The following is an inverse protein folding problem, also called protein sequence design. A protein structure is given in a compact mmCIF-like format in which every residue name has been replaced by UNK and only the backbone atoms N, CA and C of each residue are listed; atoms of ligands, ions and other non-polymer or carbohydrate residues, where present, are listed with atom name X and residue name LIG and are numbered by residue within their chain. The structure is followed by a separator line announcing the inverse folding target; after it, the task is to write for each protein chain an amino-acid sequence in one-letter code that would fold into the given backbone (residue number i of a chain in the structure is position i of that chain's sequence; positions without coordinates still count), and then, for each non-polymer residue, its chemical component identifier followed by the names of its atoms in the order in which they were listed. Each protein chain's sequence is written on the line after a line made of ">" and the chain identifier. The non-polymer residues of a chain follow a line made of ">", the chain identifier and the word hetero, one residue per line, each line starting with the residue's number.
data_IF_814158050174
#
_entry.id   IF_814158050174
#
_cell.length_a   1.000
_cell.length_b   1.000
_cell.length_c   1.000
_cell.angle_alpha   90.00
_cell.angle_beta   90.00
_cell.angle_gamma   90.00
#
_symmetry.space_group_name_H-M   'P 1'
#
loop_
_entity.id
_entity.type
_entity.pdbx_description
1 polymer ?
#
# COMPACT_ATOMS: atom_id res chain seq x y z
N UNK A 1 -25.29 6.42 14.35
CA UNK A 1 -24.02 5.82 16.12
C UNK A 1 -23.99 4.24 15.67
N UNK A 2 -22.88 3.74 16.02
CA UNK A 2 -22.82 2.32 15.66
C UNK A 2 -22.45 2.01 17.18
N UNK A 3 -23.33 1.25 17.97
CA UNK A 3 -23.16 1.42 19.19
C UNK A 3 -22.20 0.62 19.82
N UNK A 4 -21.07 1.63 20.55
CA UNK A 4 -20.09 0.64 21.05
C UNK A 4 -20.56 -0.40 21.98
N UNK A 5 -19.95 -1.83 21.55
CA UNK A 5 -21.01 -3.17 22.08
C UNK A 5 -19.76 -3.34 23.78
N UNK A 6 -19.25 -2.19 24.19
CA UNK A 6 -18.79 -2.07 25.25
C UNK A 6 -19.06 -1.09 26.16
N UNK A 7 -20.11 -0.74 25.90
CA UNK A 7 -20.94 -0.09 26.46
C UNK A 7 -22.10 -0.75 27.94
N UNK A 8 -21.73 -2.21 27.32
CA UNK A 8 -22.54 -3.12 28.11
C UNK A 8 -22.20 -3.64 29.41
N UNK A 9 -22.71 -3.95 30.63
CA UNK A 9 -22.04 -4.68 31.27
C UNK A 9 -21.64 -6.07 31.38
N UNK A 10 -22.66 -6.76 30.40
CA UNK A 10 -22.17 -8.51 30.19
C UNK A 10 -21.15 -8.25 28.83
N UNK A 11 -20.66 -7.72 28.31
CA UNK A 11 -19.68 -7.51 27.33
C UNK A 11 -18.44 -8.01 27.55
N UNK A 12 -18.18 -8.99 26.60
CA UNK A 12 -17.25 -10.06 27.03
C UNK A 12 -15.98 -9.19 25.89
N UNK A 13 -14.85 -8.74 27.20
CA UNK A 13 -13.55 -8.22 26.54
C UNK A 13 -12.78 -9.08 25.47
N UNK A 14 -12.46 -8.77 25.18
CA UNK A 14 -11.56 -9.53 23.61
C UNK A 14 -10.22 -8.30 24.11
N UNK A 15 -8.70 -9.47 23.51
CA UNK A 15 -7.63 -8.63 22.67
C UNK A 15 -7.95 -7.66 21.55
N UNK A 16 -8.90 -7.53 20.89
CA UNK A 16 -9.13 -6.32 20.47
C UNK A 16 -9.60 -5.30 20.90
N UNK A 17 -10.49 -5.65 21.52
CA UNK A 17 -11.80 -4.49 22.24
C UNK A 17 -10.89 -3.89 23.27
N UNK A 18 -9.99 -4.27 24.13
CA UNK A 18 -9.16 -4.01 24.24
C UNK A 18 -8.31 -3.07 24.22
N UNK A 19 -7.75 -3.51 23.02
CA UNK A 19 -6.81 -2.21 22.15
C UNK A 19 -7.17 -1.10 21.54
N UNK A 20 -8.40 -1.64 21.31
CA UNK A 20 -9.50 -0.75 20.41
C UNK A 20 -9.98 0.39 21.57
N UNK A 21 -10.31 0.29 23.04
CA UNK A 21 -10.73 1.12 24.06
C UNK A 21 -9.33 1.83 24.33
N UNK A 22 -8.18 1.03 24.89
CA UNK A 22 -7.16 1.88 25.81
C UNK A 22 -6.47 2.70 24.41
N UNK A 23 -6.32 2.89 23.23
CA UNK A 23 -5.95 3.50 22.23
C UNK A 23 -7.05 4.69 22.05
N UNK A 24 -7.83 4.22 21.67
CA UNK A 24 -9.16 5.32 22.00
C UNK A 24 -9.14 6.46 23.18
N UNK A 25 -9.57 5.94 23.92
CA UNK A 25 -9.51 6.72 25.56
C UNK A 25 -8.27 7.52 25.57
N UNK A 26 -6.75 6.80 25.90
CA UNK A 26 -5.88 7.46 25.64
C UNK A 26 -5.40 8.81 24.72
N UNK A 27 -5.54 8.28 23.47
CA UNK A 27 -5.80 9.62 22.44
C UNK A 27 -6.74 10.65 23.31
N UNK A 28 -7.89 10.55 23.32
CA UNK A 28 -8.87 11.54 23.44
C UNK A 28 -8.91 11.94 24.70
N UNK A 29 -8.15 11.94 25.55
CA UNK A 29 -7.13 12.36 26.82
C UNK A 29 -6.37 12.86 26.76
N UNK A 30 -5.21 12.64 25.54
CA UNK A 30 -3.57 13.29 24.92
C UNK A 30 -3.04 12.44 25.89
N UNK A 31 -2.89 11.45 26.81
CA UNK A 31 -1.93 10.56 27.37
C UNK A 31 -1.40 9.13 26.56
N UNK A 32 -0.39 8.85 27.48
CA UNK A 32 0.08 7.42 27.81
C UNK A 32 -0.73 7.06 27.56
N UNK A 33 -0.78 5.25 26.77
CA UNK A 33 -1.76 4.20 27.27
C UNK A 33 -1.67 3.57 28.72
N UNK A 34 -0.22 4.12 29.47
CA UNK A 34 0.49 3.43 30.46
C UNK A 34 -0.22 4.15 31.45
N UNK A 35 -0.77 5.39 31.39
CA UNK A 35 -1.31 6.07 32.03
C UNK A 35 -3.02 6.00 32.46
N UNK A 36 -3.78 5.15 31.04
CA UNK A 36 -4.71 5.37 31.55
C UNK A 36 -5.34 4.43 32.49
N UNK A 37 -6.47 4.91 32.94
CA UNK A 37 -7.10 4.05 33.82
C UNK A 37 -8.41 3.57 34.08
N UNK A 38 -9.38 3.05 35.35
CA UNK A 38 -10.71 2.68 35.05
C UNK A 38 -11.43 3.82 34.55
N UNK A 39 -11.13 4.99 35.89
CA UNK A 39 -12.27 6.44 35.12
C UNK A 39 -12.04 6.88 34.12
N UNK A 40 -10.58 6.57 33.71
CA UNK A 40 -10.27 7.39 31.91
C UNK A 40 -11.41 6.25 31.23
N UNK A 41 -11.78 5.34 31.09
CA UNK A 41 -12.59 4.04 30.30
C UNK A 41 -13.89 4.25 30.50
N UNK A 42 -14.11 4.52 31.50
CA UNK A 42 -15.20 5.18 32.12
C UNK A 42 -16.16 5.89 31.75
N UNK A 43 -15.66 7.29 31.68
CA UNK A 43 -15.62 8.91 30.96
C UNK A 43 -16.19 8.46 29.38
N UNK A 44 -15.53 7.52 28.96
CA UNK A 44 -15.85 7.03 27.17
C UNK A 44 -17.02 5.73 27.45
N UNK A 45 -17.26 5.71 28.71
CA UNK A 45 -18.46 4.31 28.70
C UNK A 45 -18.21 3.21 28.30
N UNK A 46 -16.79 3.03 28.32
CA UNK A 46 -16.00 1.59 28.53
C UNK A 46 -15.73 0.72 29.66
N UNK A 47 -16.82 0.21 29.99
CA UNK A 47 -17.23 -0.73 30.80
C UNK A 47 -16.76 -1.96 30.83
N UNK A 48 -15.07 -1.94 31.52
CA UNK A 48 -14.20 -2.62 32.19
C UNK A 48 -14.23 -3.13 33.00
N UNK A 49 -14.30 -4.47 33.91
CA UNK A 49 -13.94 -5.36 34.65
C UNK A 49 -13.00 -4.63 35.76
N UNK A 50 -12.98 -4.83 36.94
CA UNK A 50 -11.06 -4.24 37.60
C UNK A 50 -10.52 -5.35 37.65
N UNK A 51 -10.25 -6.41 37.68
CA UNK A 51 -10.22 -7.79 37.72
C UNK A 51 -9.05 -7.57 36.10
N UNK A 52 -9.94 -7.77 35.25
CA UNK A 52 -9.13 -7.40 33.78
C UNK A 52 -8.29 -6.25 33.50
N UNK A 53 -8.87 -5.33 33.98
CA UNK A 53 -7.44 -4.07 33.80
C UNK A 53 -6.19 -3.79 33.68
N UNK A 54 -5.77 -4.85 34.92
CA UNK A 54 -4.46 -4.24 34.36
C UNK A 54 -3.65 -5.56 33.65
N UNK A 55 -4.27 -6.81 33.63
CA UNK A 55 -3.84 -7.63 32.41
C UNK A 55 -3.72 -7.02 30.96
N UNK A 56 -5.53 -6.83 30.75
CA UNK A 56 -5.43 -6.22 29.46
C UNK A 56 -4.44 -4.96 29.16
N UNK A 57 -4.22 -4.20 29.90
CA UNK A 57 -3.80 -2.51 29.63
C UNK A 57 -2.09 -3.12 29.61
N UNK A 58 -1.21 -4.24 30.41
CA UNK A 58 -0.16 -4.76 30.26
C UNK A 58 -0.04 -5.34 28.47
N UNK A 59 -1.00 -6.32 28.08
CA UNK A 59 -1.08 -6.98 27.25
C UNK A 59 -1.25 -5.86 26.04
N UNK A 60 -1.88 -4.73 25.97
CA UNK A 60 -2.28 -3.60 25.06
C UNK A 60 -0.85 -3.44 24.72
N UNK A 61 0.10 -2.74 25.63
CA UNK A 61 1.31 -1.86 25.67
C UNK A 61 2.30 -2.93 24.99
N UNK A 62 2.45 -4.57 25.53
CA UNK A 62 3.34 -5.19 24.41
C UNK A 62 2.92 -5.30 23.78
N UNK A 63 1.59 -5.83 23.19
CA UNK A 63 1.40 -6.31 21.99
C UNK A 63 1.60 -5.18 20.67
N UNK A 64 0.84 -3.80 20.74
CA UNK A 64 1.04 -2.42 20.14
C UNK A 64 2.73 -2.38 20.33
N UNK A 65 3.74 -2.13 20.97
CA UNK A 65 4.89 -2.11 21.12
C UNK A 65 5.88 -3.12 20.21
N UNK A 66 5.41 -4.25 20.23
CA UNK A 66 5.90 -5.58 19.41
C UNK A 66 5.78 -5.55 17.98
N UNK A 67 4.70 -4.56 17.72
CA UNK A 67 3.90 -4.26 15.96
C UNK A 67 4.99 -3.10 15.83
N UNK A 68 5.84 -2.30 16.37
CA UNK A 68 6.08 -0.62 15.65
C UNK A 68 7.51 -0.84 15.61
N UNK A 69 8.19 -0.87 14.48
CA UNK A 69 8.98 -1.38 13.80
C UNK A 69 9.87 -0.17 13.13
N UNK A 70 11.41 0.67 13.39
CA UNK A 70 11.90 1.60 12.64
C UNK A 70 12.07 0.59 10.99
N UNK A 71 12.05 1.67 10.24
CA UNK A 71 12.54 0.78 8.53
C UNK A 71 13.79 0.05 8.71
N UNK A 72 14.92 0.19 9.43
CA UNK A 72 15.83 -0.17 9.35
C UNK A 72 15.85 -1.92 9.78
N UNK A 73 14.84 -2.14 10.95
CA UNK A 73 14.50 -3.63 10.76
C UNK A 73 13.73 -4.00 9.78
N UNK A 74 14.14 -5.32 9.80
CA UNK A 74 13.33 -6.13 8.72
C UNK A 74 11.63 -6.63 8.92
N UNK A 75 11.16 -6.19 8.17
CA UNK A 75 9.80 -6.36 7.77
C UNK A 75 9.26 -7.90 7.74
N UNK A 76 10.25 -8.82 7.16
CA UNK A 76 10.06 -10.00 7.00
C UNK A 76 10.95 -11.09 7.17
N UNK A 77 10.97 -12.07 8.07
CA UNK A 77 12.12 -12.83 8.50
C UNK A 77 13.10 -13.70 7.98
N UNK A 78 12.60 -13.68 6.83
CA UNK A 78 13.47 -14.68 5.94
C UNK A 78 14.33 -14.07 4.69
N UNK A 79 15.27 -14.43 4.33
CA UNK A 79 16.45 -13.69 3.22
C UNK A 79 17.19 -15.38 2.67
N UNK A 80 17.12 -15.04 1.40
CA UNK A 80 17.03 -14.12 0.61
C UNK A 80 15.09 -13.95 0.19
N UNK A 81 14.87 -12.41 -0.33
CA UNK A 81 13.37 -12.23 -0.07
C UNK A 81 13.04 -11.75 -1.94
N UNK A 82 12.31 -12.64 -2.24
CA UNK A 82 11.25 -11.76 -3.39
C UNK A 82 9.71 -11.30 -2.94
N UNK A 83 10.26 -10.02 -3.54
CA UNK A 83 9.01 -8.98 -2.92
C UNK A 83 8.15 -8.40 -3.69
N UNK A 84 7.23 -8.46 -4.52
CA UNK A 84 6.14 -7.79 -5.32
C UNK A 84 5.35 -6.52 -4.25
N UNK A 85 5.44 -5.88 -5.17
CA UNK A 85 4.69 -4.63 -4.46
C UNK A 85 3.02 -3.86 -5.76
N UNK A 86 2.58 -4.88 -5.41
CA UNK A 86 1.10 -3.95 -6.48
C UNK A 86 0.71 -3.08 -5.98
N UNK A 87 1.03 -1.89 -7.33
CA UNK A 87 0.50 -0.91 -7.20
C UNK A 87 -0.78 -0.46 -7.66
N UNK A 88 -2.06 0.20 -7.61
CA UNK A 88 -3.19 -0.16 -8.23
C UNK A 88 -3.17 1.22 -9.60
N UNK A 89 -2.48 2.13 -9.60
CA UNK A 89 -2.32 3.29 -10.34
C UNK A 89 -0.67 3.37 -10.07
N UNK A 90 -0.06 3.74 -11.17
CA UNK A 90 1.21 4.50 -11.21
C UNK A 90 1.87 5.89 -10.05
N UNK A 91 1.59 5.64 -8.81
CA UNK A 91 1.71 6.50 -7.84
C UNK A 91 1.63 6.13 -6.36
N UNK A 92 0.38 4.73 -6.46
CA UNK A 92 0.30 4.33 -4.99
C UNK A 92 1.24 3.78 -4.13
N UNK A 93 2.54 2.88 -4.84
CA UNK A 93 3.08 2.35 -4.46
C UNK A 93 3.97 3.58 -3.09
N UNK A 94 4.19 4.74 -4.04
CA UNK A 94 4.94 5.64 -2.85
C UNK A 94 4.31 6.58 -2.36
N UNK A 95 2.89 6.79 -2.58
CA UNK A 95 2.20 7.47 -1.85
C UNK A 95 1.80 6.72 -0.30
N UNK A 96 1.41 5.13 -1.00
CA UNK A 96 0.72 4.27 0.31
C UNK A 96 2.12 3.30 1.16
N UNK A 97 2.99 3.56 0.52
CA UNK A 97 4.17 2.05 0.96
C UNK A 97 5.76 2.72 0.75
N UNK A 98 5.60 4.24 0.39
CA UNK A 98 6.82 4.78 -0.51
C UNK A 98 7.72 4.56 0.71
N UNK A 99 7.72 5.01 1.96
CA UNK A 99 8.68 4.66 3.25
C UNK A 99 9.06 3.60 3.20
N UNK A 100 8.57 2.17 3.45
CA UNK A 100 9.27 1.10 3.03
C UNK A 100 9.53 0.51 1.69
N UNK A 101 9.18 0.90 0.49
CA UNK A 101 9.47 0.51 -0.85
C UNK A 101 10.66 1.04 -0.87
N UNK A 102 11.05 2.20 0.26
CA UNK A 102 12.79 3.11 0.07
C UNK A 102 13.96 1.85 0.96
N UNK A 103 13.15 1.67 2.30
CA UNK A 103 13.80 0.31 2.90
C UNK A 103 14.29 -0.70 1.98
N UNK A 104 13.46 -1.34 1.66
CA UNK A 104 13.27 -2.48 0.89
C UNK A 104 14.58 -2.45 -0.45
N UNK A 105 14.36 -1.65 -0.88
CA UNK A 105 15.35 -0.88 -2.18
C UNK A 105 16.28 -1.46 -1.46
N UNK A 106 17.07 -0.54 -0.24
CA UNK A 106 18.42 -0.37 0.09
C UNK A 106 18.57 -2.52 0.57
N UNK A 107 17.66 -2.94 1.21
CA UNK A 107 18.33 -4.15 1.72
C UNK A 107 18.49 -5.20 0.57
N UNK A 108 20.26 -5.63 0.62
CA UNK A 108 20.80 -6.51 -0.09
C UNK A 108 20.57 -7.61 -0.67
N UNK A 109 19.33 -8.14 0.26
CA UNK A 109 19.07 -9.46 0.21
C UNK A 109 17.40 -9.78 -0.25
N UNK A 110 17.04 -8.46 -0.60
CA UNK A 110 15.60 -8.46 -0.82
C UNK A 110 16.02 -7.96 -2.76
N UNK A 111 15.01 -9.26 -3.25
CA UNK A 111 14.75 -8.75 -4.86
C UNK A 111 13.06 -8.43 -5.11
N UNK A 112 13.31 -6.91 -5.91
CA UNK A 112 12.17 -6.01 -5.18
C UNK A 112 11.48 -5.91 -6.83
N UNK A 113 10.21 -6.26 -6.77
CA UNK A 113 9.34 -5.95 -8.11
C UNK A 113 8.21 -5.06 -7.93
N UNK A 114 8.16 -4.16 -8.59
CA UNK A 114 6.60 -3.17 -8.65
C UNK A 114 5.70 -3.61 -9.68
N UNK A 115 4.64 -3.95 -9.26
CA UNK A 115 3.80 -4.25 -10.22
C UNK A 115 2.76 -3.06 -10.81
N UNK A 116 2.60 -2.33 -11.91
CA UNK A 116 1.47 -1.12 -12.09
C UNK A 116 0.42 -1.88 -12.49
N UNK A 117 -0.94 -2.19 -11.59
CA UNK A 117 -1.58 -2.82 -12.31
C UNK A 117 -2.13 -2.34 -13.64
N UNK A 118 -2.42 -0.67 -13.85
CA UNK A 118 -3.79 -0.09 -14.51
C UNK A 118 -2.91 1.46 -15.28
N UNK A 119 -2.96 1.86 -15.90
CA UNK A 119 -2.18 2.89 -16.59
C UNK A 119 -2.56 3.84 -15.79
N UNK A 120 -3.53 4.26 -14.86
CA UNK A 120 -3.66 5.38 -14.73
C UNK A 120 -3.91 7.12 -15.49
N UNK A 121 -3.83 6.66 -16.77
CA UNK A 121 -4.16 7.17 -18.22
C UNK A 121 -5.19 8.27 -17.96
N UNK A 122 -6.87 7.98 -16.90
CA UNK A 122 -8.04 8.58 -16.99
C UNK A 122 -7.43 9.75 -15.87
N UNK A 123 -6.27 9.94 -14.97
CA UNK A 123 -6.34 10.78 -13.92
C UNK A 123 -5.12 12.03 -14.27
N UNK A 124 -4.55 11.86 -15.69
CA UNK A 124 -3.59 12.54 -16.33
C UNK A 124 -4.81 13.89 -17.02
N UNK A 125 -5.12 14.76 -16.46
CA UNK A 125 -5.58 16.27 -17.05
C UNK A 125 -5.08 16.50 -18.29
N UNK A 126 -5.98 16.84 -19.41
CA UNK A 126 -5.48 17.21 -20.78
C UNK A 126 -4.87 18.64 -21.17
N UNK A 127 -5.13 19.39 -19.62
CA UNK A 127 -4.90 20.83 -19.62
C UNK A 127 -3.35 20.14 -19.13
N UNK A 128 -2.99 19.56 -17.90
CA UNK A 128 -1.40 19.28 -17.99
C UNK A 128 -0.66 18.85 -18.86
N UNK A 129 -1.13 18.10 -19.58
CA UNK A 129 -0.05 17.95 -21.31
C UNK A 129 -0.06 19.12 -22.31
N UNK A 130 -0.98 19.61 -22.47
CA UNK A 130 -1.40 21.38 -23.30
C UNK A 130 -0.53 21.69 -22.95
N UNK A 131 -0.31 22.33 -21.29
CA UNK A 131 0.18 23.10 -21.05
C UNK A 131 1.91 23.01 -21.05
N UNK A 132 2.27 21.59 -21.42
CA UNK A 132 3.53 21.73 -21.55
C UNK A 132 3.96 21.55 -22.97
N UNK A 133 3.33 20.94 -23.68
CA UNK A 133 3.31 21.07 -25.21
C UNK A 133 3.14 22.38 -25.79
N UNK A 134 1.90 23.60 -24.97
CA UNK A 134 2.61 24.87 -25.38
C UNK A 134 3.70 25.04 -24.72
N UNK A 135 4.10 25.59 -23.55
CA UNK A 135 5.64 25.93 -23.01
C UNK A 135 6.68 25.65 -23.92
N UNK A 136 6.85 24.31 -24.46
CA UNK A 136 7.77 24.47 -25.76
C UNK A 136 7.62 24.22 -26.72
N UNK A 137 6.63 25.27 -27.73
CA UNK A 137 6.11 25.34 -28.33
C UNK A 137 5.75 24.05 -29.17
N UNK A 138 5.64 22.75 -28.69
CA UNK A 138 5.54 21.55 -29.78
C UNK A 138 4.08 21.27 -30.73
N UNK A 139 4.46 21.76 -31.91
CA UNK A 139 3.19 21.17 -32.81
C UNK A 139 3.46 19.57 -33.39
N UNK A 140 2.10 19.12 -32.73
CA UNK A 140 2.08 17.98 -33.02
C UNK A 140 1.25 17.80 -34.66
N UNK A 141 2.24 16.87 -35.45
CA UNK A 141 1.27 16.87 -36.81
C UNK A 141 0.93 15.22 -36.95
N UNK A 142 -0.28 15.32 -37.08
CA UNK A 142 -0.82 14.04 -37.01
C UNK A 142 -0.84 13.40 -38.90
N UNK A 143 -0.02 12.22 -38.42
CA UNK A 143 -0.10 11.84 -39.93
C UNK A 143 -1.54 10.75 -39.62
N UNK A 144 -2.14 10.80 -40.67
CA UNK A 144 -3.47 10.62 -41.44
C UNK A 144 -3.87 9.15 -41.00
N UNK A 145 -4.89 8.93 -40.47
CA UNK A 145 -5.75 8.21 -39.63
C UNK A 145 -5.90 6.82 -40.00
N UNK A 146 -5.11 5.63 -39.42
CA UNK A 146 -5.84 4.06 -38.71
C UNK A 146 -5.50 3.80 -37.53
N UNK A 147 -6.02 3.99 -36.50
CA UNK A 147 -5.72 4.16 -35.61
C UNK A 147 -5.52 2.55 -35.10
N UNK A 148 -4.63 1.89 -34.93
CA UNK A 148 -3.80 1.03 -34.28
C UNK A 148 -2.70 0.47 -34.26
N UNK A 149 -1.54 1.02 -32.74
CA UNK A 149 -0.24 0.44 -32.95
C UNK A 149 -0.10 -0.63 -31.45
N UNK A 150 -0.33 -1.94 -32.23
CA UNK A 150 -0.15 -3.06 -31.40
C UNK A 150 0.73 -3.06 -30.64
N UNK A 151 0.88 -3.41 -29.25
CA UNK A 151 1.98 -5.10 -28.41
C UNK A 151 3.74 -4.60 -28.68
N UNK A 152 3.86 -4.72 -27.56
CA UNK A 152 5.32 -4.94 -26.91
C UNK A 152 6.26 -3.93 -27.14
N UNK A 153 6.32 -2.80 -25.84
CA UNK A 153 7.86 -1.95 -25.55
C UNK A 153 8.48 -2.90 -24.61
N UNK A 154 9.53 -3.47 -25.08
CA UNK A 154 10.97 -4.00 -23.88
C UNK A 154 11.02 -3.00 -22.80
N UNK A 155 11.34 -3.00 -22.11
CA UNK A 155 12.21 -2.31 -21.16
C UNK A 155 13.23 -2.30 -21.38
N UNK A 156 14.39 -1.48 -21.75
CA UNK A 156 15.77 -1.91 -21.24
C UNK A 156 16.29 -0.91 -20.02
N UNK A 157 17.22 -1.19 -19.28
CA UNK A 157 18.24 -0.63 -18.13
C UNK A 157 17.93 0.68 -18.23
N UNK A 158 18.48 1.22 -18.80
CA UNK A 158 19.17 2.49 -19.29
C UNK A 158 17.76 4.13 -19.52
N UNK A 159 17.82 4.26 -18.26
CA UNK A 159 16.69 4.92 -17.88
C UNK A 159 17.70 6.00 -17.85
N UNK A 160 17.42 6.79 -18.80
CA UNK A 160 18.36 8.69 -17.90
C UNK A 160 17.56 9.40 -17.53
N UNK A 161 17.86 10.09 -16.24
CA UNK A 161 17.06 10.95 -15.43
C UNK A 161 16.82 11.97 -16.21
N UNK A 162 15.33 12.49 -15.20
CA UNK A 162 14.77 13.58 -15.91
C UNK A 162 15.59 15.06 -16.23
N UNK A 163 16.42 15.37 -16.72
CA UNK A 163 16.70 16.20 -16.77
C UNK A 163 17.34 16.76 -18.50
N UNK A 164 16.81 15.85 -19.39
CA UNK A 164 17.45 16.12 -21.37
C UNK A 164 16.54 15.31 -22.05
N UNK A 165 15.05 15.41 -21.85
CA UNK A 165 14.41 14.75 -22.60
C UNK A 165 14.31 15.93 -23.82
N UNK A 166 14.58 16.52 -25.10
CA UNK A 166 14.29 16.79 -25.83
C UNK A 166 13.30 16.98 -26.38
N UNK A 167 12.88 18.46 -27.05
CA UNK A 167 11.13 18.51 -27.40
C UNK A 167 10.66 17.52 -28.60
N UNK A 168 11.77 16.72 -29.40
CA UNK A 168 11.49 15.54 -30.11
C UNK A 168 10.80 14.38 -29.97
N UNK A 169 11.72 14.36 -28.85
CA UNK A 169 11.97 12.76 -27.79
C UNK A 169 9.82 12.59 -27.47
N UNK A 170 10.00 14.00 -26.31
CA UNK A 170 8.36 14.21 -26.09
C UNK A 170 7.67 13.93 -27.11
N UNK A 171 7.91 15.00 -28.36
CA UNK A 171 6.69 14.52 -29.10
C UNK A 171 6.33 12.84 -29.71
N UNK A 172 7.50 12.86 -30.06
CA UNK A 172 7.26 10.91 -30.65
C UNK A 172 6.55 10.37 -29.27
N UNK A 173 6.66 10.41 -28.48
CA UNK A 173 5.61 9.75 -27.23
C UNK A 173 4.36 10.42 -27.15
N UNK A 174 4.05 11.77 -27.95
CA UNK A 174 2.84 12.34 -27.83
C UNK A 174 1.82 12.16 -29.19
N UNK A 175 2.59 12.20 -30.08
CA UNK A 175 2.22 12.41 -32.05
C UNK A 175 0.54 12.18 -32.04
N UNK A 176 0.00 11.02 -31.89
CA UNK A 176 -1.17 10.68 -31.94
C UNK A 176 -2.57 11.27 -31.01
N UNK A 177 -2.12 12.43 -30.55
CA UNK A 177 -2.98 13.31 -29.70
C UNK A 177 -3.89 12.63 -28.42
N UNK A 178 -3.27 13.21 -27.34
CA UNK A 178 -4.20 12.95 -25.96
C UNK A 178 -4.97 11.69 -25.97
N UNK A 179 -4.34 10.84 -26.63
CA UNK A 179 -4.97 9.50 -26.23
C UNK A 179 -4.86 8.38 -25.09
N UNK A 180 -5.77 8.04 -24.08
CA UNK A 180 -4.88 7.25 -22.99
C UNK A 180 -4.00 6.17 -23.08
N UNK A 181 -3.53 5.68 -23.97
CA UNK A 181 -2.29 4.83 -24.34
C UNK A 181 -0.78 5.87 -23.90
N UNK A 182 -0.93 7.19 -24.76
CA UNK A 182 0.18 8.61 -24.19
C UNK A 182 0.12 8.85 -22.62
N UNK A 183 -1.51 9.09 -22.32
CA UNK A 183 -1.65 9.66 -20.60
C UNK A 183 -0.88 8.22 -19.73
N UNK A 184 -1.26 6.90 -20.08
CA UNK A 184 -0.58 5.71 -19.37
C UNK A 184 0.81 5.72 -19.76
N UNK A 185 1.79 6.11 -20.77
CA UNK A 185 2.88 6.06 -21.03
C UNK A 185 3.58 7.19 -20.10
N UNK A 186 2.87 8.14 -19.68
CA UNK A 186 3.24 9.36 -18.90
C UNK A 186 3.10 8.73 -17.56
N UNK A 187 2.14 8.30 -17.31
CA UNK A 187 2.33 7.87 -15.71
C UNK A 187 3.53 6.81 -15.30
N UNK A 188 3.62 6.30 -16.65
CA UNK A 188 4.86 4.82 -16.60
C UNK A 188 5.81 5.65 -16.33
N UNK A 189 6.42 6.28 -17.08
CA UNK A 189 8.06 7.04 -16.81
C UNK A 189 7.64 7.70 -15.30
N UNK A 190 6.80 8.73 -15.03
CA UNK A 190 6.34 9.05 -13.65
C UNK A 190 7.22 8.30 -12.44
N UNK A 191 6.15 7.02 -13.04
CA UNK A 191 6.52 5.65 -11.83
C UNK A 191 7.97 5.39 -11.76
N UNK A 192 8.46 5.09 -13.00
CA UNK A 192 9.83 4.62 -13.04
C UNK A 192 10.63 5.59 -12.62
N UNK A 193 10.07 6.89 -12.65
CA UNK A 193 11.55 8.41 -12.12
C UNK A 193 11.02 8.06 -11.04
N UNK A 194 10.29 8.09 -10.00
CA UNK A 194 10.08 8.01 -9.23
C UNK A 194 11.21 6.62 -8.56
N UNK A 195 10.56 5.64 -8.70
CA UNK A 195 11.63 4.05 -8.44
C UNK A 195 13.04 4.61 -8.31
N UNK A 196 13.41 5.29 -9.80
CA UNK A 196 15.12 5.55 -9.62
C UNK A 196 15.42 6.54 -8.68
N UNK A 197 14.25 7.69 -8.60
CA UNK A 197 14.92 8.39 -7.40
C UNK A 197 15.27 7.65 -5.89
N UNK A 198 14.58 6.58 -5.90
CA UNK A 198 15.41 5.70 -4.57
C UNK A 198 15.82 5.11 -4.96
N UNK A 199 16.98 4.95 -5.82
CA UNK A 199 17.94 3.74 -6.24
C UNK A 199 17.13 2.70 -6.55
N UNK A 200 15.99 2.60 -6.90
CA UNK A 200 15.50 0.78 -7.55
C UNK A 200 16.20 0.20 -8.27
N UNK A 201 16.63 1.03 -9.47
CA UNK A 201 17.61 0.56 -10.22
C UNK A 201 18.99 -0.13 -10.18
N UNK A 202 19.40 0.71 -8.77
CA UNK A 202 21.04 0.23 -8.35
C UNK A 202 21.36 -1.01 -8.33
N UNK A 203 20.17 -2.26 -8.00
CA UNK A 203 20.04 -3.79 -8.31
C UNK A 203 19.47 -4.07 -9.22
N UNK A 204 20.11 -5.24 -10.50
CA UNK A 204 20.03 -5.16 -11.37
C UNK A 204 18.86 -6.26 -11.61
N UNK A 205 18.40 -7.22 -10.59
CA UNK A 205 17.55 -8.02 -9.93
C UNK A 205 16.26 -7.45 -9.80
N UNK A 206 15.97 -5.80 -9.33
CA UNK A 206 15.03 -5.29 -9.35
C UNK A 206 14.20 -5.09 -10.75
N UNK A 207 12.97 -4.77 -10.71
CA UNK A 207 12.13 -5.01 -12.04
C UNK A 207 10.69 -4.33 -11.71
N UNK A 208 10.52 -3.31 -12.53
CA UNK A 208 9.33 -3.22 -12.63
C UNK A 208 8.80 -3.65 -13.55
N UNK A 209 7.10 -3.98 -13.36
CA UNK A 209 5.89 -4.45 -14.35
C UNK A 209 4.65 -3.50 -14.61
N UNK A 210 4.72 -3.29 -15.74
CA UNK A 210 3.12 -2.63 -16.35
C UNK A 210 2.35 -3.59 -16.82
N UNK A 211 0.96 -3.66 -15.79
CA UNK A 211 0.06 -5.35 -15.98
C UNK A 211 -0.71 -4.54 -17.30
N UNK A 212 -0.54 -3.26 -17.19
CA UNK A 212 -2.02 -2.88 -17.77
C UNK A 212 -3.27 -3.41 -17.93
N UNK A 213 -3.57 -3.86 -17.10
CA UNK A 213 -5.06 -4.45 -16.93
C UNK A 213 -6.35 -4.00 -17.99
N UNK A 214 -6.68 -4.66 -18.76
CA UNK A 214 -7.73 -4.19 -19.90
C UNK A 214 -8.51 -3.62 -19.12
N UNK A 215 -9.18 -3.89 -18.03
CA UNK A 215 -10.68 -4.01 -17.05
C UNK A 215 -10.93 -2.00 -17.55
N UNK A 216 -9.44 -1.44 -16.94
CA UNK A 216 -9.14 0.05 -16.53
C UNK A 216 -9.76 0.79 -18.13
N UNK A 217 -9.61 -0.04 -19.34
CA UNK A 217 -10.03 0.32 -20.82
C UNK A 217 -9.27 1.76 -21.20
N UNK A 218 -9.14 2.01 -22.58
CA UNK A 218 -8.50 3.30 -23.01
C UNK A 218 -9.11 4.50 -23.08
N UNK A 219 -10.26 5.16 -22.20
CA UNK A 219 -10.80 6.31 -22.43
C UNK A 219 -12.20 6.46 -21.26
N UNK A 220 -12.31 8.02 -20.72
CA UNK A 220 -13.37 8.05 -19.80
C UNK A 220 -13.93 7.47 -19.72
N UNK A 221 -13.92 7.05 -18.65
CA UNK A 221 -14.82 6.28 -17.73
C UNK A 221 -15.82 4.98 -18.26
N UNK A 222 -15.22 4.47 -19.44
CA UNK A 222 -15.92 3.03 -19.68
C UNK A 222 -15.05 2.34 -18.96
N UNK A 223 -14.64 2.11 -17.79
CA UNK A 223 -14.41 1.05 -16.87
C UNK A 223 -15.11 -0.55 -17.31
N UNK A 224 -14.72 -1.65 -17.72
CA UNK A 224 -15.51 -2.92 -17.52
C UNK A 224 -14.99 -3.49 -16.31
N UNK A 225 -16.06 -4.56 -15.99
CA UNK A 225 -15.74 -5.44 -15.06
C UNK A 225 -14.37 -6.33 -15.50
N UNK A 226 -13.63 -6.73 -14.33
CA UNK A 226 -12.30 -7.77 -14.41
C UNK A 226 -13.13 -8.87 -15.26
N UNK A 227 -12.25 -9.30 -15.99
CA UNK A 227 -11.73 -10.76 -16.68
C UNK A 227 -10.77 -11.65 -16.75
N UNK A 228 -11.06 -12.70 -16.61
CA UNK A 228 -10.26 -13.70 -17.02
C UNK A 228 -8.36 -13.50 -17.33
N UNK A 229 -8.69 -12.65 -18.49
CA UNK A 229 -7.30 -12.11 -18.99
C UNK A 229 -6.66 -11.05 -17.87
N UNK A 230 -7.24 -10.18 -17.39
CA UNK A 230 -6.65 -9.67 -15.98
C UNK A 230 -5.99 -10.36 -15.10
N UNK A 231 -6.63 -11.54 -14.47
CA UNK A 231 -6.15 -12.71 -13.57
C UNK A 231 -5.05 -13.34 -14.49
N UNK A 232 -4.80 -13.39 -15.29
CA UNK A 232 -4.04 -14.16 -16.04
C UNK A 232 -2.82 -13.58 -15.97
N UNK A 233 -3.08 -12.18 -16.82
CA UNK A 233 -1.37 -11.21 -16.30
C UNK A 233 -1.01 -11.06 -14.68
N UNK A 234 -1.75 -11.02 -13.92
CA UNK A 234 -1.51 -11.30 -12.17
C UNK A 234 -0.48 -12.94 -12.20
N UNK A 235 -1.36 -13.73 -12.49
CA UNK A 235 -1.27 -15.45 -12.32
C UNK A 235 0.43 -15.33 -13.09
N UNK A 236 0.98 -14.99 -14.42
CA UNK A 236 1.54 -14.94 -15.27
C UNK A 236 3.37 -14.19 -14.16
N UNK A 237 3.00 -12.98 -13.57
CA UNK A 237 3.63 -12.52 -12.89
C UNK A 237 3.79 -13.18 -11.56
N UNK A 238 3.12 -14.10 -10.45
CA UNK A 238 3.50 -15.13 -10.08
C UNK A 238 4.38 -16.21 -10.03
N UNK A 239 4.03 -16.81 -11.56
CA UNK A 239 4.67 -17.87 -11.64
C UNK A 239 6.10 -17.29 -12.36
N UNK A 240 6.24 -16.38 -12.43
CA UNK A 240 7.44 -16.08 -13.14
C UNK A 240 8.32 -15.52 -12.12
N UNK A 241 8.10 -14.87 -10.55
CA UNK A 241 9.14 -14.19 -9.98
C UNK A 241 8.79 -15.22 -8.60
N UNK A 242 7.44 -16.02 -8.65
CA UNK A 242 7.71 -16.40 -7.31
C UNK A 242 7.62 -15.80 -6.26
N UNK A 243 7.21 -14.83 -5.29
CA UNK A 243 7.09 -13.87 -4.66
C UNK A 243 7.28 -14.88 -3.20
N UNK A 244 7.89 -14.01 -2.26
CA UNK A 244 7.95 -15.22 -1.08
C UNK A 244 6.92 -13.70 -0.41
N UNK A 245 6.52 -12.56 -0.86
CA UNK A 245 6.02 -11.54 -0.17
C UNK A 245 5.13 -10.53 -1.35
N UNK A 246 3.97 -10.37 -0.85
CA UNK A 246 3.34 -9.74 -1.87
C UNK A 246 3.07 -8.02 -1.02
N UNK A 247 3.18 -7.09 -1.55
CA UNK A 247 1.98 -5.60 -0.91
C UNK A 247 1.28 -5.41 -1.98
N UNK A 248 0.16 -5.11 -1.59
CA UNK A 248 -1.06 -4.72 -1.88
C UNK A 248 -1.98 -3.68 -1.49
N UNK A 249 -3.09 -3.22 -2.22
CA UNK A 249 -4.04 -1.95 -1.55
C UNK A 249 -4.99 -2.96 -1.43
N UNK A 250 -5.79 -2.62 0.21
CA UNK A 250 -6.09 -3.47 0.79
C UNK A 250 -7.41 -2.46 1.27
N UNK A 251 -7.86 -1.00 0.61
CA UNK A 251 -8.46 -0.14 0.95
C UNK A 251 -9.46 -0.64 -0.25
N UNK A 252 -10.64 -1.30 0.55
CA UNK A 252 -11.82 -1.70 -0.35
C UNK A 252 -13.23 -0.56 0.04
N UNK A 253 -13.34 0.50 0.06
CA UNK A 253 -14.13 1.72 0.08
C UNK A 253 -14.68 1.95 -0.83
N UNK A 254 -14.08 1.65 -1.85
CA UNK A 254 -15.19 1.23 -3.71
C UNK A 254 -15.00 0.26 -3.78
N UNK A 255 -15.58 -0.91 -3.46
CA UNK A 255 -14.94 -1.75 -4.31
C UNK A 255 -15.67 -2.53 -5.54
N UNK A 256 -16.07 -1.42 -6.06
CA UNK A 256 -16.46 -0.95 -7.34
C UNK A 256 -15.14 -0.42 -8.47
N UNK A 257 -15.05 0.38 -7.60
CA UNK A 257 -13.59 1.64 -7.91
C UNK A 257 -12.20 0.92 -8.38
N UNK A 258 -10.80 1.44 -8.87
CA UNK A 258 -9.89 0.53 -9.95
C UNK A 258 -9.33 -0.06 -8.59
N UNK A 259 -9.36 0.49 -7.27
CA UNK A 259 -8.65 -0.68 -6.22
C UNK A 259 -9.29 -1.60 -5.68
N UNK A 260 -10.50 -1.46 -5.55
CA UNK A 260 -11.14 -3.20 -5.40
C UNK A 260 -11.26 -3.97 -6.48
N UNK A 261 -11.42 -3.79 -7.77
CA UNK A 261 -11.09 -4.15 -9.13
C UNK A 261 -10.01 -4.88 -9.31
N UNK A 262 -8.70 -4.18 -8.95
CA UNK A 262 -7.08 -4.27 -8.70
C UNK A 262 -7.26 -5.64 -7.70
N UNK A 263 -7.77 -5.62 -6.56
CA UNK A 263 -7.87 -6.42 -5.67
C UNK A 263 -8.31 -7.87 -5.74
N UNK A 264 -9.20 -7.78 -6.20
CA UNK A 264 -10.19 -8.90 -6.74
C UNK A 264 -9.32 -9.62 -7.81
N UNK A 265 -8.68 -9.23 -9.07
CA UNK A 265 -7.60 -9.73 -9.82
C UNK A 265 -7.29 -10.29 -9.09
N UNK A 266 -5.83 -9.55 -8.08
CA UNK A 266 -4.80 -9.80 -7.62
C UNK A 266 -5.18 -10.83 -6.68
N UNK A 267 -6.53 -11.34 -5.83
CA UNK A 267 -7.33 -12.08 -5.10
C UNK A 267 -7.24 -13.50 -5.95
N UNK A 268 -8.13 -13.54 -6.81
CA UNK A 268 -8.27 -14.39 -7.76
C UNK A 268 -7.12 -14.84 -8.13
N UNK A 269 -6.01 -14.35 -8.71
CA UNK A 269 -4.79 -15.00 -8.97
C UNK A 269 -3.71 -15.73 -8.02
N UNK A 270 -3.88 -15.39 -6.86
CA UNK A 270 -3.34 -16.10 -6.03
C UNK A 270 -4.23 -17.42 -5.37
N UNK A 271 -5.68 -17.48 -5.37
CA UNK A 271 -5.95 -18.40 -5.17
C UNK A 271 -5.89 -19.58 -5.81
N UNK A 272 -5.63 -19.07 -7.49
CA UNK A 272 -5.44 -20.34 -8.50
C UNK A 272 -3.54 -20.62 -8.05
N UNK A 273 -3.08 -19.31 -7.95
CA UNK A 273 -1.38 -20.16 -7.41
C UNK A 273 -1.31 -20.92 -6.53
N UNK A 274 -1.93 -20.74 -5.60
CA UNK A 274 -1.81 -21.35 -4.00
C UNK A 274 -2.74 -22.79 -3.54
N UNK A 275 -4.11 -22.66 -4.88
CA UNK A 275 -4.59 -24.12 -5.37
C UNK A 275 -4.04 -25.00 -4.59
N UNK A 276 -3.57 -26.00 -4.86
CA UNK A 276 -2.95 -26.76 -4.31
C UNK A 276 -2.17 -27.05 -3.04
N UNK A 277 -1.34 -25.87 -2.82
CA UNK A 277 -0.78 -25.92 -1.54
C UNK A 277 -2.55 -25.86 -0.14
N UNK A 278 -3.08 -24.82 -0.93
CA UNK A 278 -4.33 -24.74 0.04
C UNK A 278 -5.59 -26.37 0.53
N UNK A 279 -5.28 -26.73 -0.85
CA UNK A 279 -5.71 -28.34 -0.61
C UNK A 279 -5.19 -28.97 0.44
N UNK A 280 -4.50 -29.05 0.12
CA UNK A 280 -3.08 -29.68 0.80
C UNK A 280 -3.20 -29.57 2.55
N UNK A 281 -3.66 -28.37 2.86
CA UNK A 281 -3.80 -27.59 4.36
C UNK A 281 -5.17 -28.36 5.04
N UNK A 282 -4.89 -28.76 6.62
CA UNK A 282 -6.10 -28.77 7.31
C UNK A 282 -7.02 -27.41 7.59
N UNK A 283 -8.15 -27.52 7.80
CA UNK A 283 -8.72 -26.78 8.71
C UNK A 283 -8.46 -25.69 9.46
N UNK A 284 -7.58 -26.29 10.38
CA UNK A 284 -7.14 -25.51 11.42
C UNK A 284 -6.14 -24.81 10.76
N UNK A 285 -5.00 -25.61 10.05
CA UNK A 285 -4.08 -24.22 9.34
C UNK A 285 -4.68 -23.19 8.64
N UNK A 286 -5.48 -23.42 7.92
CA UNK A 286 -6.43 -22.63 7.14
C UNK A 286 -6.35 -21.34 8.01
N UNK A 287 -7.62 -21.73 9.14
CA UNK A 287 -7.87 -21.03 10.08
C UNK A 287 -6.90 -19.85 10.50
N UNK A 288 -5.31 -20.63 10.33
CA UNK A 288 -4.45 -19.42 10.99
C UNK A 288 -3.66 -18.51 10.03
N UNK A 289 -4.57 -18.55 8.63
CA UNK A 289 -3.94 -17.63 7.32
C UNK A 289 -4.47 -16.22 7.49
N UNK A 290 -6.11 -16.21 7.80
CA UNK A 290 -6.62 -15.33 7.38
C UNK A 290 -6.31 -14.35 7.88
N UNK A 291 -5.61 -13.72 8.85
CA UNK A 291 -5.04 -12.58 9.28
C UNK A 291 -4.15 -13.42 10.59
N UNK A 292 -2.62 -12.53 10.15
CA UNK A 292 -1.88 -12.72 11.21
C UNK A 292 -2.01 -11.88 12.83
N UNK A 293 -2.88 -11.02 12.69
CA UNK A 293 -3.32 -10.46 13.88
C UNK A 293 -4.93 -10.35 13.52
N UNK A 294 -5.28 -11.11 13.05
CA UNK A 294 -7.12 -11.72 13.18
C UNK A 294 -7.62 -11.56 14.59
N UNK A 295 -7.94 -10.60 15.28
CA UNK A 295 -7.84 -10.54 16.80
C UNK A 295 -9.21 -11.88 17.32
N UNK A 296 -10.04 -11.79 15.94
CA UNK A 296 -10.83 -13.41 16.29
C UNK A 296 -10.14 -14.92 16.96
N UNK A 297 -8.90 -14.40 15.63
CA UNK A 297 -7.98 -15.91 15.77
C UNK A 297 -6.63 -15.58 16.62
N UNK A 298 -6.22 -14.83 17.01
CA UNK A 298 -4.83 -14.30 18.24
C UNK A 298 -5.62 -14.70 19.50
N UNK A 299 -7.10 -15.20 19.48
CA UNK A 299 -7.48 -16.80 20.78
C UNK A 299 -6.60 -17.43 21.17
N UNK A 300 -5.81 -18.46 20.13
CA UNK A 300 -4.73 -19.38 20.23
C UNK A 300 -3.31 -19.11 20.98
N UNK A 301 -3.05 -17.82 21.01
CA UNK A 301 -1.25 -17.27 21.99
C UNK A 301 -0.86 -17.68 20.51
N UNK A 302 -0.42 -17.33 19.35
CA UNK A 302 0.35 -17.93 18.38
C UNK A 302 1.11 -16.61 17.87
N UNK A 303 2.65 -16.31 17.89
CA UNK A 303 3.00 -15.34 17.73
C UNK A 303 3.43 -14.84 16.14
N UNK A 304 3.50 -14.28 15.78
CA UNK A 304 4.43 -13.59 14.46
C UNK A 304 5.00 -14.40 13.71
N UNK A 305 5.88 -15.07 14.54
CA UNK A 305 7.27 -16.14 13.86
C UNK A 305 6.57 -17.04 13.73
N UNK A 306 5.40 -18.08 14.35
CA UNK A 306 5.11 -19.05 13.76
C UNK A 306 4.16 -19.21 12.98
N UNK A 307 3.90 -18.06 12.91
CA UNK A 307 2.67 -17.85 11.65
C UNK A 307 3.34 -17.78 10.33
N UNK A 308 4.65 -16.87 10.54
CA UNK A 308 5.92 -17.06 9.14
C UNK A 308 6.33 -18.32 9.18
N UNK A 309 6.43 -19.08 10.07
CA UNK A 309 6.54 -20.43 9.61
C UNK A 309 6.49 -21.03 9.17
N UNK A 310 4.76 -20.72 9.86
CA UNK A 310 4.05 -21.57 8.92
C UNK A 310 4.04 -21.47 7.66
N UNK A 311 3.44 -20.36 6.92
CA UNK A 311 3.88 -19.90 5.72
C UNK A 311 4.57 -20.02 5.10
N UNK A 312 6.18 -20.10 5.86
CA UNK A 312 7.37 -20.70 4.89
C UNK A 312 7.08 -21.39 4.61
N UNK A 313 6.68 -23.04 5.63
CA UNK A 313 6.84 -24.34 5.39
C UNK A 313 6.29 -25.01 4.32
N UNK A 314 4.82 -24.13 4.21
CA UNK A 314 3.72 -24.38 3.28
C UNK A 314 4.13 -23.93 2.30
N UNK A 315 4.64 -23.02 1.77
CA UNK A 315 5.25 -21.77 0.84
C UNK A 315 3.87 -21.22 0.10
N UNK A 316 3.28 -20.54 1.29
CA UNK A 316 2.08 -19.74 0.91
C UNK A 316 2.93 -18.16 1.23
N UNK A 317 2.54 -17.46 -0.22
CA UNK A 317 3.37 -16.11 0.21
C UNK A 317 2.73 -14.86 1.53
N UNK A 318 3.49 -14.34 1.60
CA UNK A 318 2.93 -13.41 2.93
C UNK A 318 2.21 -12.08 2.26
N UNK A 319 0.70 -11.92 2.37
CA UNK A 319 0.29 -10.43 2.07
C UNK A 319 0.12 -9.35 3.05
N UNK A 320 0.65 -8.40 2.94
CA UNK A 320 0.66 -7.16 3.48
C UNK A 320 -0.11 -5.70 2.81
N UNK A 321 -1.18 -5.53 3.39
CA UNK A 321 -1.98 -4.84 2.91
C UNK A 321 -1.95 -3.39 3.05
N UNK A 322 -1.51 -2.63 2.71
CA UNK A 322 -1.78 -0.80 2.36
C UNK A 322 -3.10 -0.61 2.05
N UNK A 323 -3.13 0.63 2.78
CA UNK A 323 -4.55 1.60 2.45
C UNK A 323 -4.39 2.73 1.47
N UNK A 324 -4.60 3.23 0.59
CA UNK A 324 -4.45 4.59 -0.01
C UNK A 324 -4.34 5.73 0.03
N UNK A 325 -4.08 6.63 -0.27
CA UNK A 325 -3.96 7.54 -0.17
C UNK A 325 -4.74 8.34 1.18
N UNK A 326 -5.70 8.07 1.30
CA UNK A 326 -6.89 8.98 2.29
C UNK A 326 -6.47 8.42 3.41
N UNK A 327 -6.13 7.45 4.29
CA UNK A 327 -6.14 6.88 5.21
C UNK A 327 -5.23 6.08 5.75
N UNK A 328 -4.30 6.09 6.84
CA UNK A 328 -3.60 4.77 7.27
C UNK A 328 -4.59 3.14 7.98
N UNK A 329 -4.21 2.28 7.78
CA UNK A 329 -4.99 1.28 8.63
C UNK A 329 -5.10 2.22 10.46
N UNK A 330 -5.80 1.83 11.34
CA UNK A 330 -6.10 1.95 12.40
C UNK A 330 -5.02 0.99 13.51
N UNK A 331 -3.96 2.03 14.13
CA UNK A 331 -2.98 1.17 15.11
C UNK A 331 -3.47 -0.22 15.39
N UNK A 332 -4.63 -0.43 15.83
CA UNK A 332 -4.93 -1.43 16.89
C UNK A 332 -5.71 -3.22 16.21
N UNK A 333 -5.21 -2.54 14.44
CA UNK A 333 -5.65 -3.44 13.01
C UNK A 333 -4.39 -3.92 12.80
N UNK A 334 -3.59 -2.86 12.46
CA UNK A 334 -2.39 -2.87 12.12
C UNK A 334 -1.40 -3.86 12.51
N UNK A 335 -1.08 -4.69 11.74
CA UNK A 335 0.37 -6.19 12.03
C UNK A 335 1.22 -5.49 12.34
N UNK A 336 1.39 -4.46 11.50
CA UNK A 336 2.93 -3.68 11.38
C UNK A 336 2.80 -2.44 11.28
N UNK A 337 3.31 -1.89 12.23
CA UNK A 337 3.81 -0.07 11.64
C UNK A 337 4.96 0.26 11.75
N UNK A 338 5.47 0.85 10.71
CA UNK A 338 6.42 0.87 10.17
C UNK A 338 6.74 2.65 11.01
N UNK A 339 8.03 3.28 11.71
CA UNK A 339 8.44 4.27 11.68
C UNK A 339 9.33 4.89 11.07
N UNK A 340 9.32 6.23 10.94
CA UNK A 340 10.42 7.07 9.90
C UNK A 340 10.91 7.97 10.22
N UNK A 341 12.40 8.88 10.08
CA UNK A 341 12.39 9.70 10.77
C UNK A 341 12.36 10.96 8.97
N UNK A 342 12.59 12.13 9.67
CA UNK A 342 12.58 13.55 8.58
C UNK A 342 13.06 13.20 7.48
N UNK A 343 14.30 12.71 7.09
CA UNK A 343 14.97 12.32 6.02
C UNK A 343 14.45 11.10 5.38
N UNK A 344 13.69 10.33 5.73
CA UNK A 344 13.26 9.07 5.09
C UNK A 344 11.43 9.64 4.75
N UNK A 345 11.27 10.72 5.71
CA UNK A 345 9.69 11.63 4.82
C UNK A 345 10.16 12.43 4.02
N UNK A 346 11.21 12.75 3.86
CA UNK A 346 11.78 13.68 2.48
C UNK A 346 11.83 13.13 1.19
N UNK A 347 12.58 12.02 1.91
CA UNK A 347 12.88 11.16 0.28
C UNK A 347 11.40 10.12 -0.17
N UNK A 348 10.68 9.92 0.51
CA UNK A 348 9.30 9.51 0.38
C UNK A 348 8.60 10.85 -0.63
N UNK A 349 8.75 11.92 -0.03
CA UNK A 349 7.96 12.90 -0.70
C UNK A 349 8.61 13.02 -1.60
N UNK A 350 9.93 13.50 -2.17
CA UNK A 350 10.65 13.28 -3.49
C UNK A 350 10.26 12.50 -4.25
N UNK A 351 10.20 11.27 -4.04
CA UNK A 351 9.41 9.99 -4.87
C UNK A 351 7.95 10.51 -5.30
N UNK A 352 7.36 10.88 -4.49
CA UNK A 352 5.83 10.87 -4.97
C UNK A 352 6.06 12.19 -5.79
N UNK A 353 6.62 13.49 -5.48
CA UNK A 353 6.68 14.39 -6.31
C UNK A 353 7.11 14.46 -7.79
N UNK A 354 7.78 13.01 -8.07
CA UNK A 354 7.79 12.09 -9.39
C UNK A 354 6.51 12.48 -10.62
N UNK A 355 5.57 12.12 -9.47
CA UNK A 355 3.87 11.95 -10.34
C UNK A 355 4.22 13.48 -10.68
N UNK A 356 4.20 14.20 -11.29
CA UNK A 356 4.08 15.23 -11.79
C UNK A 356 3.09 15.79 -12.22
N UNK A 357 1.84 14.84 -13.43
CA UNK A 357 1.30 15.28 -13.38
C UNK A 357 -0.08 14.82 -12.68
N UNK A 358 -0.32 14.57 -11.28
CA UNK A 358 -0.68 14.37 -10.21
C UNK A 358 -0.57 15.66 -9.20
N UNK A 359 0.04 16.18 -9.19
CA UNK A 359 0.98 17.61 -8.06
C UNK A 359 -0.07 18.92 -8.48
N UNK A 360 -0.72 18.64 -9.27
CA UNK A 360 -1.54 19.92 -9.25
C UNK A 360 -2.79 19.88 -8.89
N UNK A 361 -4.08 20.71 -9.62
CA UNK A 361 -5.54 20.22 -9.34
C UNK A 361 -5.74 19.34 -9.69
N UNK A 362 -5.28 18.00 -9.24
CA UNK A 362 -5.72 16.30 -9.40
C UNK A 362 -7.74 16.10 -9.91
N UNK A 363 -7.72 15.71 -10.98
CA UNK A 363 -8.93 15.40 -11.83
C UNK A 363 -10.05 14.95 -10.38
N UNK A 364 -9.28 14.12 -9.47
CA UNK A 364 -10.02 13.63 -8.74
C UNK A 364 -9.72 13.91 -7.28
N UNK A 365 -9.70 15.20 -7.27
CA UNK A 365 -9.50 15.84 -5.38
C UNK A 365 -10.71 15.20 -4.29
N UNK A 366 -11.37 14.83 -4.71
CA UNK A 366 -12.21 14.37 -3.42
C UNK A 366 -12.99 15.75 -3.58
N UNK A 367 -13.07 15.82 -1.71
CA UNK A 367 -13.20 17.47 -1.06
C UNK A 367 -11.95 17.93 -0.83
N UNK A 368 -10.98 17.53 -0.99
CA UNK A 368 -9.51 18.50 -0.58
C UNK A 368 -8.61 18.65 -1.76
N UNK A 369 -8.17 19.96 -1.72
CA UNK A 369 -7.61 20.40 -3.18
C UNK A 369 -6.17 20.34 -2.95
N UNK A 370 -5.24 19.22 -1.88
CA UNK A 370 -3.97 19.86 -1.72
C UNK A 370 -2.94 18.56 -2.22
N UNK A 371 -1.82 18.44 -3.16
CA UNK A 371 -1.30 17.82 -3.60
C UNK A 371 -1.27 16.65 -2.97
N UNK A 372 -0.62 15.59 -3.75
CA UNK A 372 -0.79 14.13 -2.68
C UNK A 372 0.23 13.21 -2.08
N UNK A 373 1.37 14.99 -2.17
CA UNK A 373 2.48 14.53 -1.33
C UNK A 373 2.45 15.25 -0.16
N UNK A 374 1.90 16.53 -0.20
CA UNK A 374 1.05 17.25 1.45
C UNK A 374 0.36 16.18 2.13
N UNK A 375 -0.73 15.35 1.31
CA UNK A 375 -1.80 14.67 2.04
C UNK A 375 -0.97 13.53 2.44
N UNK A 376 -0.27 12.78 1.57
CA UNK A 376 0.92 11.53 2.44
C UNK A 376 1.89 12.09 3.52
N UNK A 377 2.45 13.42 3.35
CA UNK A 377 3.41 14.24 4.78
C UNK A 377 2.02 14.10 6.06
N UNK A 378 1.06 14.74 5.63
CA UNK A 378 0.34 14.81 6.95
C UNK A 378 -0.23 13.80 7.26
N UNK A 379 -0.79 12.50 6.87
CA UNK A 379 -1.16 11.28 6.78
C UNK A 379 -0.58 10.60 7.96
N UNK A 380 1.05 10.42 7.61
CA UNK A 380 2.16 9.84 7.51
C UNK A 380 2.47 10.14 9.57
N UNK A 381 2.28 11.90 9.21
CA UNK A 381 2.96 12.82 10.41
C UNK A 381 1.66 12.45 11.81
N UNK A 382 0.48 12.41 11.34
CA UNK A 382 -0.62 12.30 12.15
C UNK A 382 -0.48 11.02 12.41
N UNK A 383 0.05 9.40 11.97
CA UNK A 383 0.12 8.54 12.46
C UNK A 383 1.39 8.54 13.79
N UNK A 384 1.93 8.97 13.18
CA UNK A 384 3.39 9.53 14.34
C UNK A 384 3.13 9.93 15.66
N UNK A 385 2.32 11.09 15.33
CA UNK A 385 1.82 11.86 16.15
C UNK A 385 1.05 11.15 17.44
N UNK A 386 0.20 10.20 16.75
CA UNK A 386 -0.90 9.56 17.56
C UNK A 386 -0.12 8.26 17.72
N UNK A 387 1.03 7.86 17.52
CA UNK A 387 2.04 7.01 18.10
C UNK A 387 2.72 7.50 19.51
N UNK A 388 2.90 8.89 19.10
CA UNK A 388 3.82 9.58 20.24
C UNK A 388 2.91 9.82 21.67
N UNK A 389 1.29 10.33 21.46
CA UNK A 389 0.98 10.56 22.11
C UNK A 389 0.54 9.41 22.92
N UNK A 390 -0.04 8.38 22.40
CA UNK A 390 -0.03 6.91 23.20
C UNK A 390 1.30 6.43 24.07
N UNK A 391 2.51 6.81 23.66
CA UNK A 391 4.14 6.78 24.61
C UNK A 391 4.07 5.63 23.76
N UNK A 392 4.00 5.10 22.93
CA UNK A 392 4.41 3.99 21.90
C UNK A 392 5.38 4.49 20.65
N UNK A 393 5.38 5.59 20.63
CA UNK A 393 6.72 6.19 19.42
C UNK A 393 8.13 7.38 20.31
N UNK A 394 8.85 7.89 19.97
CA UNK A 394 9.77 8.90 20.46
C UNK A 394 9.56 10.08 19.73
N UNK A 395 10.20 11.13 20.20
CA UNK A 395 10.28 12.36 18.94
C UNK A 395 10.48 12.51 18.00
N UNK A 396 11.81 11.31 17.83
CA UNK A 396 12.53 11.00 16.62
C UNK A 396 11.97 10.67 15.16
N UNK A 397 10.38 10.11 15.58
CA UNK A 397 9.57 9.57 14.64
C UNK A 397 8.48 10.45 13.78
N UNK A 398 8.91 11.28 12.36
CA UNK A 398 8.41 11.73 12.02
C UNK A 398 6.95 11.92 10.96
N UNK A 399 6.99 10.32 10.75
CA UNK A 399 6.26 8.99 9.94
C UNK A 399 5.73 8.32 10.44
N UNK A 400 4.61 7.57 10.22
CA UNK A 400 4.41 5.87 10.24
C UNK A 400 3.77 5.25 9.06
N UNK A 401 3.61 4.66 8.66
CA UNK A 401 3.20 3.24 7.60
C UNK A 401 2.11 2.35 8.23
N UNK A 402 1.36 2.24 7.86
CA UNK A 402 0.17 0.94 8.98
C UNK A 402 0.07 0.16 7.49
N UNK A 403 0.31 -1.45 8.11
CA UNK A 403 0.21 -2.53 7.20
C UNK A 403 -1.04 -3.79 7.99
N UNK A 404 -1.80 -4.13 7.22
CA UNK A 404 -2.29 -5.26 7.74
C UNK A 404 -2.09 -6.79 6.98
N UNK A 405 -1.60 -7.53 7.72
CA UNK A 405 -0.74 -9.13 7.17
C UNK A 405 -1.61 -10.10 7.43
N UNK A 406 -1.58 -10.67 6.28
CA UNK A 406 -2.54 -11.98 5.80
C UNK A 406 -1.54 -13.26 5.02
N UNK A 407 -1.89 -14.95 5.38
CA UNK A 407 -1.89 -15.62 4.91
C UNK A 407 -2.63 -15.87 3.61
N UNK A 408 -3.75 -15.50 4.07
CA UNK A 408 -4.97 -15.68 3.00
C UNK A 408 -5.93 -14.79 3.12
N UNK A 409 -6.06 -13.96 1.32
CA UNK A 409 -7.00 -12.57 1.77
C UNK A 409 -8.34 -12.65 1.78
N UNK A 410 -8.76 -11.60 2.76
CA UNK A 410 -10.03 -12.35 3.21
C UNK A 410 -11.23 -12.24 2.13
#
# INVERSE_FOLDING_TARGET
>A
MIQQPWTQSDFTWSARSAKMAFAQAAARKNIKISAVTLETLSEYQMLMPESDFSSYRSYVLQDLSERIRPLEKSIIPSTPLKVIIFSPHPDDDVISAGAVLSSLIQQPNVELHVAYCVSGAVAVPDSFVMNYLNKFNIEIKLENGDGTLGEQISYSHDAETHDSITKEQATKRFISGLSPKSKGLLREVEAMSALKSLGFFNKSKNQAHFLRMPFYGSGFGMRSNPQHQDTERVLKLLETVKPDVILLAGDLSDPHGTHGFCYQVIKEALEEFEADTIKSMTPEEICKLYSVYNTRLVKKGLTVEEIYELMTSKKIIYKLMYRGAWAEFNIEDSTFILTFNKQQMEEKMTAIREHYSQMGEALYLGGDNRAFDVRAKQRNSQTAEFLKVLGLANESVEGAECFVGCGLLP
#
